data_IF_445504173172
#
_entry.id   IF_445504173172
#
_cell.length_a   1.000
_cell.length_b   1.000
_cell.length_c   1.000
_cell.angle_alpha   90.00
_cell.angle_beta   90.00
_cell.angle_gamma   90.00
#
_symmetry.space_group_name_H-M   'P 1'
#
loop_
_entity.id
_entity.type
_entity.pdbx_description
1 polymer ?
#
# COMPACT_ATOMS: atom_id res chain seq x y z
N UNK A 1 -4.23 -13.05 18.22
CA UNK A 1 -4.42 -11.47 18.15
C UNK A 1 -3.76 -11.41 17.19
N UNK A 2 -3.99 -10.57 15.81
CA UNK A 2 -2.97 -10.60 14.78
C UNK A 2 -3.00 -8.86 14.78
N UNK A 3 -1.55 -8.34 13.90
CA UNK A 3 -1.53 -7.24 13.43
C UNK A 3 -2.15 -6.80 11.71
N UNK A 4 -2.76 -6.20 11.34
CA UNK A 4 -3.61 -6.10 10.19
C UNK A 4 -3.67 -4.36 9.57
N UNK A 5 -3.36 -3.91 8.30
CA UNK A 5 -4.44 -3.49 7.98
C UNK A 5 -5.36 -3.23 7.22
N UNK A 6 -5.99 -1.76 7.27
CA UNK A 6 -7.51 -2.02 7.04
C UNK A 6 -7.90 -3.24 6.17
N UNK A 7 -6.98 -3.07 4.73
CA UNK A 7 -7.45 -3.90 4.11
C UNK A 7 -7.39 -5.73 4.21
N UNK A 8 -6.02 -5.93 5.47
CA UNK A 8 -6.68 -7.25 5.30
C UNK A 8 -7.79 -7.81 6.77
N UNK A 9 -8.17 -6.73 7.67
CA UNK A 9 -9.11 -6.54 8.33
C UNK A 9 -10.35 -7.00 7.60
N UNK A 10 -10.75 -6.09 6.54
CA UNK A 10 -11.78 -6.18 5.54
C UNK A 10 -11.84 -7.31 4.74
N UNK A 11 -10.68 -8.27 4.35
CA UNK A 11 -10.85 -9.31 3.44
C UNK A 11 -11.26 -10.39 4.38
N UNK A 12 -10.32 -10.55 5.64
CA UNK A 12 -10.60 -11.33 7.17
C UNK A 12 -12.04 -10.99 7.34
N UNK A 13 -12.83 -10.38 7.75
CA UNK A 13 -14.65 -10.42 7.79
C UNK A 13 -15.39 -10.43 6.72
N UNK A 14 -14.46 -10.62 5.35
CA UNK A 14 -15.48 -11.05 4.17
C UNK A 14 -15.03 -12.99 4.04
N UNK A 15 -14.14 -12.99 4.44
CA UNK A 15 -13.44 -14.87 3.82
C UNK A 15 -13.51 -15.68 5.49
N UNK A 16 -13.36 -15.03 6.63
CA UNK A 16 -12.77 -15.71 8.07
C UNK A 16 -11.21 -16.12 7.66
N UNK A 17 -10.23 -15.72 6.94
CA UNK A 17 -9.21 -16.16 6.70
C UNK A 17 -8.27 -14.45 7.10
N UNK A 18 -7.11 -14.90 7.86
CA UNK A 18 -6.24 -14.18 8.24
C UNK A 18 -5.00 -14.53 7.94
N UNK A 19 -4.78 -13.62 6.69
CA UNK A 19 -3.60 -12.83 6.03
C UNK A 19 -3.35 -12.18 5.70
N UNK A 20 -2.10 -11.55 5.34
CA UNK A 20 -1.58 -10.47 4.64
C UNK A 20 -0.74 -10.82 3.90
N UNK A 21 0.00 -9.57 2.92
CA UNK A 21 0.57 -9.38 1.90
C UNK A 21 2.28 -8.98 2.19
N UNK A 22 3.39 -8.66 1.30
CA UNK A 22 4.58 -8.34 1.32
C UNK A 22 4.10 -7.03 1.11
N UNK A 23 3.63 -6.67 0.10
CA UNK A 23 2.83 -5.09 0.27
C UNK A 23 2.52 -4.27 1.42
N UNK A 24 1.57 -5.23 2.07
CA UNK A 24 0.82 -4.78 3.16
C UNK A 24 1.80 -4.78 4.11
N UNK A 25 2.87 -5.51 4.62
CA UNK A 25 4.05 -5.63 5.56
C UNK A 25 4.72 -4.28 5.27
N UNK A 26 5.25 -3.91 4.30
CA UNK A 26 5.96 -3.44 3.41
C UNK A 26 5.30 -1.55 4.26
N UNK A 27 4.10 -1.40 3.97
CA UNK A 27 3.44 -0.28 4.52
C UNK A 27 3.15 0.30 5.90
N UNK A 28 3.11 -0.99 6.62
CA UNK A 28 3.01 -1.28 8.12
C UNK A 28 4.72 -1.38 9.04
N UNK A 29 5.67 -1.11 7.66
CA UNK A 29 7.10 -1.18 8.20
C UNK A 29 7.45 -2.83 9.13
N UNK A 30 6.70 -3.45 8.12
CA UNK A 30 7.21 -5.01 8.81
C UNK A 30 8.06 -5.81 7.93
N UNK A 31 8.56 -5.14 7.00
CA UNK A 31 9.19 -6.17 5.77
C UNK A 31 10.80 -5.80 5.61
N UNK A 32 11.55 -6.55 6.11
CA UNK A 32 12.96 -6.45 5.44
C UNK A 32 13.16 -6.85 4.05
N UNK A 33 13.79 -5.87 3.13
CA UNK A 33 13.64 -5.99 1.79
C UNK A 33 15.03 -6.45 1.83
N UNK A 34 16.28 -6.55 2.49
CA UNK A 34 17.60 -6.83 2.82
C UNK A 34 17.52 -8.16 2.52
N UNK A 35 16.77 -8.71 3.81
CA UNK A 35 16.65 -10.40 3.89
C UNK A 35 15.56 -11.04 2.90
N UNK A 36 14.45 -10.15 2.90
CA UNK A 36 13.53 -10.88 2.26
C UNK A 36 12.43 -11.49 3.56
N UNK A 37 12.85 -11.08 4.46
CA UNK A 37 11.74 -11.64 5.88
C UNK A 37 10.80 -10.38 6.07
N UNK A 38 10.30 -10.94 7.31
CA UNK A 38 9.50 -10.13 8.53
C UNK A 38 10.97 -9.19 9.01
N UNK A 39 10.68 -7.71 9.44
CA UNK A 39 11.67 -6.82 9.89
C UNK A 39 11.56 -7.57 11.64
N UNK A 40 12.61 -8.53 12.03
CA UNK A 40 12.34 -9.47 13.01
C UNK A 40 12.89 -8.43 14.26
N UNK A 41 13.85 -7.46 13.74
CA UNK A 41 15.00 -6.27 14.83
C UNK A 41 13.87 -5.31 14.84
N UNK A 42 12.75 -5.05 14.53
CA UNK A 42 11.75 -4.04 14.60
C UNK A 42 10.88 -4.75 15.87
N UNK A 43 10.13 -5.95 15.78
CA UNK A 43 9.65 -6.65 16.18
C UNK A 43 10.08 -6.93 17.80
N UNK A 44 11.27 -6.96 17.56
CA UNK A 44 12.31 -7.66 18.68
C UNK A 44 12.60 -6.16 19.44
N UNK A 45 12.84 -4.99 19.28
CA UNK A 45 13.24 -3.86 19.14
C UNK A 45 11.49 -2.89 20.06
N UNK A 46 10.61 -3.40 19.61
CA UNK A 46 9.45 -2.88 19.95
C UNK A 46 8.69 -3.56 21.26
N UNK A 47 9.68 -5.24 21.19
CA UNK A 47 8.34 -6.15 22.06
C UNK A 47 7.48 -6.89 21.60
N UNK A 48 7.51 -6.94 20.07
CA UNK A 48 6.47 -7.01 19.76
C UNK A 48 6.90 -8.64 19.52
N UNK A 49 5.66 -10.11 19.56
CA UNK A 49 5.65 -11.17 19.50
C UNK A 49 5.46 -11.14 17.97
N UNK A 50 6.14 -12.43 17.30
CA UNK A 50 6.17 -12.26 16.10
C UNK A 50 5.10 -13.65 15.28
N UNK A 51 3.88 -13.98 16.51
CA UNK A 51 2.69 -14.45 16.28
C UNK A 51 1.78 -13.79 15.88
N UNK A 52 2.27 -11.89 16.07
CA UNK A 52 1.24 -10.69 16.12
C UNK A 52 0.97 -11.01 14.45
N UNK A 53 2.10 -11.37 13.49
CA UNK A 53 2.64 -11.09 12.13
C UNK A 53 0.70 -12.69 11.36
N UNK A 54 0.50 -11.90 10.72
CA UNK A 54 -0.53 -12.81 9.96
C UNK A 54 0.43 -13.79 8.61
N UNK A 55 -0.37 -14.49 8.58
CA UNK A 55 0.39 -15.83 7.22
C UNK A 55 0.46 -15.00 6.09
N UNK A 56 1.60 -14.91 5.09
CA UNK A 56 1.89 -14.31 4.37
C UNK A 56 0.89 -15.17 2.81
N UNK A 57 0.96 -14.59 2.36
CA UNK A 57 0.21 -14.59 0.29
C UNK A 57 0.42 -13.69 -0.40
N UNK A 58 0.90 -14.13 -1.17
CA UNK A 58 1.10 -13.94 -2.52
C UNK A 58 0.29 -12.35 -2.83
N UNK A 59 0.78 -11.22 -3.28
CA UNK A 59 -0.37 -10.14 -3.73
C UNK A 59 -1.08 -10.40 -4.78
N UNK A 60 -0.58 -11.22 -5.66
CA UNK A 60 -1.84 -11.67 -6.56
C UNK A 60 -2.08 -13.42 -6.53
N UNK A 61 -2.19 -14.03 -5.91
CA UNK A 61 -3.21 -14.85 -5.13
C UNK A 61 -4.46 -15.41 -4.72
N UNK A 62 -5.16 -16.32 -4.41
CA UNK A 62 -5.84 -16.56 -3.70
C UNK A 62 -5.61 -16.64 -2.09
N UNK A 63 -6.73 -15.86 -1.72
CA UNK A 63 -6.41 -15.11 -0.15
C UNK A 63 -7.15 -15.16 0.80
N UNK A 64 -8.47 -15.96 0.27
CA UNK A 64 -9.89 -16.55 0.73
C UNK A 64 -10.60 -16.44 -0.35
N UNK A 65 -12.00 -16.76 0.42
CA UNK A 65 -13.21 -16.77 -0.63
C UNK A 65 -14.47 -15.74 0.53
N UNK A 66 -15.48 -15.36 -0.34
CA UNK A 66 -16.24 -14.85 0.59
C UNK A 66 -17.03 -15.98 1.20
N UNK A 67 -17.63 -15.83 3.02
CA UNK A 67 -18.31 -16.83 3.23
C UNK A 67 -19.47 -16.64 3.62
N UNK A 68 -20.22 -17.60 3.92
CA UNK A 68 -21.63 -17.51 3.76
C UNK A 68 -22.91 -16.22 4.31
N UNK A 69 -22.01 -15.98 5.56
CA UNK A 69 -22.49 -14.40 6.32
C UNK A 69 -22.23 -13.53 5.63
N UNK A 70 -20.68 -13.25 5.16
CA UNK A 70 -20.98 -11.88 4.33
C UNK A 70 -21.59 -11.99 3.06
N UNK A 71 -21.30 -12.79 2.22
CA UNK A 71 -22.59 -12.91 1.23
C UNK A 71 -23.66 -12.89 1.35
N UNK A 72 -24.41 -13.23 2.42
CA UNK A 72 -25.79 -12.76 3.08
C UNK A 72 -25.91 -11.39 3.11
N UNK A 73 -25.10 -10.72 4.24
CA UNK A 73 -25.09 -9.49 4.29
C UNK A 73 -24.89 -8.59 3.35
N UNK A 74 -24.05 -9.04 2.21
CA UNK A 74 -23.69 -7.85 1.31
C UNK A 74 -24.14 -7.83 0.28
N UNK A 75 -25.07 -9.09 0.20
CA UNK A 75 -25.75 -9.65 -1.24
C UNK A 75 -24.64 -9.93 -1.93
N UNK A 76 -23.10 -10.79 -1.62
CA UNK A 76 -22.02 -10.76 -2.88
C UNK A 76 -22.71 -12.47 -2.98
N UNK A 77 -21.89 -13.44 -4.12
CA UNK A 77 -21.62 -14.75 -4.65
C UNK A 77 -21.14 -15.51 -3.08
N UNK A 78 -21.62 -16.40 -2.49
CA UNK A 78 -20.38 -17.27 -1.15
C UNK A 78 -19.81 -18.22 -2.32
N UNK A 79 -18.79 -18.06 -2.10
CA UNK A 79 -17.27 -18.78 -2.11
C UNK A 79 -16.45 -18.13 -3.55
N UNK A 80 -16.60 -16.41 -3.71
CA UNK A 80 -15.97 -15.81 -4.46
C UNK A 80 -14.83 -15.84 -4.01
N UNK A 81 -14.06 -16.00 -5.45
CA UNK A 81 -12.14 -15.61 -4.15
C UNK A 81 -11.92 -14.14 -4.09
N UNK A 82 -10.82 -13.82 -3.02
CA UNK A 82 -10.55 -12.52 -3.00
C UNK A 82 -9.22 -13.20 -3.40
N UNK A 83 -8.44 -12.54 -4.66
CA UNK A 83 -7.67 -13.07 -5.03
C UNK A 83 -6.43 -11.85 -5.21
N UNK A 84 -6.75 -10.35 -4.77
CA UNK A 84 -5.86 -9.38 -4.44
C UNK A 84 -5.90 -8.44 -3.61
N UNK A 85 -4.98 -8.23 -2.99
CA UNK A 85 -4.76 -6.75 -1.77
C UNK A 85 -2.91 -6.55 -2.14
N UNK A 86 -3.03 -5.02 -1.80
CA UNK A 86 -1.87 -4.18 -1.56
C UNK A 86 -2.32 -2.47 -0.92
N UNK A 87 -1.23 -2.12 -0.90
CA UNK A 87 -0.89 -1.48 -0.12
C UNK A 87 -1.89 -0.29 -0.77
N UNK A 88 -2.11 1.27 -0.99
CA UNK A 88 -2.95 2.13 -1.13
C UNK A 88 -2.13 2.73 -2.52
N UNK A 89 -0.73 3.03 -2.32
CA UNK A 89 -0.04 3.89 -3.71
C UNK A 89 0.02 2.83 -4.33
N UNK A 90 0.72 1.84 -3.82
CA UNK A 90 1.14 0.41 -4.93
C UNK A 90 -0.47 0.49 -6.02
N UNK A 91 -1.15 0.15 -5.22
CA UNK A 91 -2.45 0.18 -6.08
C UNK A 91 -2.76 1.51 -6.97
N UNK A 92 -2.71 2.72 -6.32
CA UNK A 92 -2.88 3.52 -7.25
C UNK A 92 -2.25 3.39 -8.94
N UNK A 93 -0.33 2.91 -8.44
CA UNK A 93 0.32 2.85 -9.49
C UNK A 93 -0.60 1.90 -10.48
N UNK A 94 -0.82 0.84 -10.00
CA UNK A 94 -1.40 -0.68 -10.62
C UNK A 94 -2.68 0.11 -11.65
N UNK A 95 -3.39 0.80 -11.18
CA UNK A 95 -4.32 1.51 -11.82
C UNK A 95 -3.97 2.66 -13.47
N UNK A 96 -2.94 2.91 -12.77
CA UNK A 96 -2.23 3.94 -13.98
C UNK A 96 -1.71 3.22 -14.52
N UNK A 97 -1.12 2.02 -15.06
CA UNK A 97 -0.68 0.48 -15.15
C UNK A 97 1.17 0.45 -14.86
N UNK A 98 1.95 1.69 -14.59
CA UNK A 98 3.55 1.64 -13.76
C UNK A 98 3.26 -0.02 -13.17
N UNK A 99 4.72 -0.63 -13.72
CA UNK A 99 5.03 -2.09 -13.20
C UNK A 99 6.49 -2.10 -13.11
N UNK A 100 6.77 -1.62 -14.18
CA UNK A 100 7.93 -1.62 -14.29
C UNK A 100 9.53 -0.34 -13.63
N UNK A 101 10.34 -0.49 -13.26
CA UNK A 101 11.79 0.10 -13.18
C UNK A 101 11.75 0.97 -14.49
N UNK A 102 11.84 2.37 -13.36
CA UNK A 102 11.37 3.84 -14.52
C UNK A 102 10.29 4.38 -14.25
N UNK A 103 9.14 3.32 -14.35
CA UNK A 103 8.06 4.44 -14.40
C UNK A 103 7.53 4.72 -13.07
N UNK A 104 6.91 5.97 -13.59
CA UNK A 104 6.42 6.82 -12.77
C UNK A 104 4.73 7.17 -12.60
N UNK A 105 4.06 7.04 -11.23
CA UNK A 105 2.60 7.63 -11.04
C UNK A 105 2.41 8.67 -10.87
N UNK A 106 1.54 9.54 -10.73
CA UNK A 106 1.71 10.91 -9.89
C UNK A 106 0.15 11.12 -9.61
N UNK A 107 -0.31 11.74 -8.61
CA UNK A 107 -1.40 12.09 -8.05
C UNK A 107 -1.27 13.33 -7.62
N UNK A 108 -1.99 14.43 -8.08
CA UNK A 108 -2.62 15.70 -7.94
C UNK A 108 -3.47 15.74 -7.47
N UNK A 109 -3.96 16.00 -5.83
CA UNK A 109 -5.22 16.35 -4.97
C UNK A 109 -4.74 17.04 -4.18
N UNK A 110 -5.21 17.59 -3.11
CA UNK A 110 -4.95 18.14 -1.57
C UNK A 110 -3.42 18.24 -1.35
N UNK A 111 -3.41 16.73 -1.41
CA UNK A 111 -1.37 16.87 -1.59
C UNK A 111 -1.09 15.81 -2.75
N UNK A 112 0.33 16.18 -2.83
CA UNK A 112 0.42 15.19 -4.13
C UNK A 112 1.73 14.30 -3.71
N UNK A 113 1.29 13.26 -4.91
CA UNK A 113 2.04 12.21 -4.59
C UNK A 113 3.09 11.93 -6.15
N UNK A 114 4.31 11.69 -5.88
CA UNK A 114 4.98 11.14 -6.80
C UNK A 114 5.45 9.62 -6.25
N UNK A 115 5.21 8.68 -7.44
CA UNK A 115 5.47 7.36 -6.53
C UNK A 115 6.46 6.64 -7.87
N UNK A 116 7.45 6.34 -8.14
CA UNK A 116 8.26 5.01 -8.85
C UNK A 116 8.53 3.90 -8.53
N UNK A 117 8.64 3.05 -9.58
CA UNK A 117 9.14 1.86 -9.63
C UNK A 117 10.62 1.54 -9.60
N UNK A 118 11.19 1.10 -8.93
CA UNK A 118 12.67 0.54 -8.73
C UNK A 118 13.00 -0.73 -8.65
N UNK A 119 14.28 -1.10 -9.59
CA UNK A 119 14.43 -2.55 -9.60
C UNK A 119 15.34 -3.28 -8.72
N UNK A 120 15.75 -2.10 -7.45
CA UNK A 120 16.68 -2.29 -6.73
C UNK A 120 16.63 -1.93 -5.17
N UNK A 121 17.08 -2.71 -4.18
CA UNK A 121 16.97 -2.55 -2.51
C UNK A 121 17.38 -1.48 -2.98
N UNK A 122 17.07 -0.34 -2.51
CA UNK A 122 17.64 1.27 -2.33
C UNK A 122 16.70 2.01 -0.98
N UNK A 123 17.38 3.23 -0.38
CA UNK A 123 16.64 3.94 0.66
C UNK A 123 17.31 4.81 0.45
N UNK A 124 16.48 5.80 1.05
CA UNK A 124 17.15 7.13 1.07
C UNK A 124 17.76 7.57 3.28
N UNK A 125 19.08 7.71 3.09
CA UNK A 125 19.27 7.94 4.54
C UNK A 125 18.98 8.78 4.81
N UNK A 126 18.49 10.04 4.38
CA UNK A 126 17.69 11.16 4.58
C UNK A 126 16.51 11.01 5.34
N UNK A 127 15.64 10.03 4.84
CA UNK A 127 13.99 9.67 5.03
C UNK A 127 13.35 10.35 4.89
N UNK A 128 13.51 11.07 3.20
CA UNK A 128 12.70 11.74 2.64
C UNK A 128 11.75 11.62 1.55
N UNK A 129 12.10 10.28 1.22
CA UNK A 129 10.66 9.39 0.68
C UNK A 129 10.75 8.08 1.48
N UNK A 130 9.48 7.36 1.24
CA UNK A 130 9.55 6.31 1.49
C UNK A 130 9.49 4.73 0.52
N UNK A 131 9.75 4.10 0.90
CA UNK A 131 9.95 2.48 -0.25
C UNK A 131 8.98 1.55 0.43
N UNK A 132 8.36 1.02 -0.45
CA UNK A 132 7.00 -0.11 -0.48
C UNK A 132 7.70 -1.48 -1.14
N UNK A 133 6.70 -2.25 -0.97
CA UNK A 133 6.89 -3.79 -1.96
C UNK A 133 5.96 -3.31 -2.85
N UNK A 134 6.50 -2.85 -4.06
CA UNK A 134 5.15 -3.13 -5.18
C UNK A 134 4.21 -3.86 -5.66
N UNK A 135 2.90 -3.70 -6.50
CA UNK A 135 2.03 -5.14 -6.81
C UNK A 135 2.52 -5.98 -7.13
N UNK A 136 3.62 -6.31 -8.37
CA UNK A 136 4.07 -7.13 -8.65
C UNK A 136 5.62 -7.50 -8.28
N UNK A 137 5.96 -7.08 -7.02
CA UNK A 137 7.28 -7.78 -6.17
C UNK A 137 7.08 -8.98 -5.85
N UNK A 138 8.04 -9.68 -5.77
CA UNK A 138 8.27 -11.40 -6.02
C UNK A 138 9.54 -11.48 -4.99
N UNK A 139 10.32 -12.72 -4.43
CA UNK A 139 11.22 -13.16 -4.26
C UNK A 139 12.64 -12.79 -5.16
N UNK A 140 11.41 -13.55 -5.95
CA UNK A 140 12.64 -13.60 -7.86
C UNK A 140 13.16 -12.30 -8.58
N UNK A 141 12.19 -11.66 -7.82
CA UNK A 141 11.77 -10.18 -8.96
C UNK A 141 11.60 -9.03 -7.99
N UNK A 142 12.66 -8.11 -7.63
CA UNK A 142 12.38 -6.49 -6.90
C UNK A 142 11.57 -6.12 -7.77
N UNK A 143 11.02 -5.23 -7.12
CA UNK A 143 10.02 -4.32 -7.85
C UNK A 143 9.55 -3.39 -6.22
N UNK A 144 10.23 -2.13 -6.09
CA UNK A 144 9.93 -1.47 -4.98
C UNK A 144 9.49 0.42 -5.54
N UNK A 145 8.05 0.08 -4.90
CA UNK A 145 7.61 1.27 -5.34
C UNK A 145 8.41 2.64 -4.61
N UNK A 146 8.72 3.77 -4.28
CA UNK A 146 9.63 4.86 -3.77
C UNK A 146 8.64 5.93 -4.30
N UNK A 147 8.32 6.66 -2.94
CA UNK A 147 6.81 7.05 -2.08
C UNK A 147 7.53 8.72 -2.30
N UNK A 148 7.34 9.79 -2.84
CA UNK A 148 7.48 10.78 -2.36
C UNK A 148 5.83 11.49 -2.11
N UNK A 149 5.99 12.04 -1.39
CA UNK A 149 4.92 12.65 -0.46
C UNK A 149 4.82 14.64 -0.85
N UNK A 150 4.05 15.02 -1.43
CA UNK A 150 3.97 16.89 -1.09
C UNK A 150 3.19 17.31 -0.29
N UNK A 151 2.84 17.62 0.61
CA UNK A 151 2.02 17.68 1.64
C UNK A 151 1.40 19.56 0.94
N UNK A 152 1.33 19.57 0.35
CA UNK A 152 0.75 21.22 -0.35
C UNK A 152 0.97 21.63 -1.91
N UNK A 153 0.36 20.66 -2.62
CA UNK A 153 -0.28 20.64 -4.30
C UNK A 153 -1.61 21.60 -4.19
N UNK A 154 -2.66 20.72 -4.29
CA UNK A 154 -3.88 21.35 -4.44
C UNK A 154 -4.55 21.96 -3.12
N UNK A 155 -4.10 22.05 -2.10
CA UNK A 155 -4.46 23.06 -0.85
C UNK A 155 -3.61 24.32 -0.79
N UNK A 156 -2.48 24.31 -1.76
CA UNK A 156 -1.28 25.24 -1.81
C UNK A 156 -2.25 26.71 -3.08
N UNK A 157 -2.46 25.52 -3.95
CA UNK A 157 -2.97 26.36 -5.21
C UNK A 157 -4.70 27.23 -4.33
N UNK A 158 -5.23 26.37 -3.52
CA UNK A 158 -6.57 26.93 -3.11
C UNK A 158 -6.27 28.30 -1.82
N UNK A 159 -4.85 28.36 -1.61
CA UNK A 159 -4.57 29.19 -0.47
C UNK A 159 -4.19 30.59 -1.28
N UNK A 160 -3.31 30.27 -2.29
CA UNK A 160 -2.84 31.30 -3.25
C UNK A 160 -4.07 32.07 -3.35
N UNK A 161 -4.97 31.31 -4.49
CA UNK A 161 -6.28 32.19 -4.89
C UNK A 161 -6.81 32.50 -4.13
N UNK A 162 -7.36 32.30 -2.49
CA UNK A 162 -7.77 32.99 -1.20
C UNK A 162 -7.11 33.91 -1.17
N UNK A 163 -6.31 34.37 -1.07
CA UNK A 163 -5.30 35.14 0.06
C UNK A 163 -4.31 36.58 -1.18
N UNK A 164 -4.04 35.51 -2.57
CA UNK A 164 -3.51 36.45 -2.99
C UNK A 164 -4.42 36.33 -4.08
N UNK A 165 -4.87 35.98 -4.94
CA UNK A 165 -5.56 36.27 -6.25
C UNK A 165 -6.71 37.33 -6.32
N UNK A 166 -6.67 38.05 -7.36
CA UNK A 166 -7.87 39.28 -7.06
C UNK A 166 -9.48 38.45 -6.92
N UNK A 167 -10.36 39.22 -6.68
CA UNK A 167 -11.38 39.01 -6.80
C UNK A 167 -12.26 38.26 -7.91
N UNK A 168 -13.16 37.68 -7.21
CA UNK A 168 -13.41 36.81 -8.66
C UNK A 168 -12.82 36.07 -9.59
N UNK A 169 -12.14 35.41 -9.67
CA UNK A 169 -11.02 34.68 -10.65
C UNK A 169 -11.94 33.24 -10.10
N UNK A 170 -12.12 32.40 -11.24
CA UNK A 170 -12.29 31.00 -10.93
C UNK A 170 -11.12 30.20 -11.19
N UNK A 171 -11.55 29.13 -11.18
CA UNK A 171 -9.83 27.63 -11.04
C UNK A 171 -10.52 27.01 -12.53
N UNK A 172 -11.02 28.00 -13.31
CA UNK A 172 -11.09 27.84 -14.98
C UNK A 172 -10.20 28.98 -15.78
#
# INVERSE_FOLDING_TARGET
>A
YKIMLPGDYIAMKLSGDICTTVSGLSEGMFWDFKNNRVADFLMDYYGFDSSLIADIKPTFAEQGRVNAVAANELGLKEGTPITYRAGDQPNNALSLNVFNPGEIASTAGTSGVVYGVNGEVNYDPQSRVNTFAHVNHTMEQTRLGVLLCINGTGILNSWVKRNIAPEGISYN
#
